data_IF_004152437636
#
_entry.id   IF_004152437636
#
_cell.length_a   1.000
_cell.length_b   1.000
_cell.length_c   1.000
_cell.angle_alpha   90.00
_cell.angle_beta   90.00
_cell.angle_gamma   90.00
#
_symmetry.space_group_name_H-M   'P 1'
#
loop_
_entity.id
_entity.type
_entity.pdbx_description
1 polymer ?
#
# COMPACT_ATOMS: atom_id res chain seq x y z
N UNK A 1 0.66 0.41 8.24
CA UNK A 1 -0.62 0.37 7.25
C UNK A 1 -1.31 -1.01 8.29
N UNK A 2 -2.38 -0.80 7.98
CA UNK A 2 -3.58 -1.73 8.33
C UNK A 2 -4.01 -2.87 7.64
N UNK A 3 -3.52 -4.10 7.88
CA UNK A 3 -4.33 -5.02 7.55
C UNK A 3 -5.11 -5.26 7.99
N UNK A 4 -6.39 -4.77 7.31
CA UNK A 4 -7.93 -5.57 7.63
C UNK A 4 -8.28 -6.96 7.23
N UNK A 5 -8.41 -7.82 7.96
CA UNK A 5 -9.20 -9.26 7.86
C UNK A 5 -10.26 -9.46 7.95
N UNK A 6 -10.71 -9.38 6.64
CA UNK A 6 -12.02 -9.66 6.57
C UNK A 6 -12.33 -11.22 6.46
N UNK A 7 -12.74 -11.89 6.99
CA UNK A 7 -13.39 -13.16 7.24
C UNK A 7 -14.76 -13.62 7.83
N UNK A 8 -15.56 -14.40 7.10
CA UNK A 8 -16.85 -15.46 7.47
C UNK A 8 -16.23 -16.39 7.62
N UNK A 9 -16.56 -16.88 9.21
CA UNK A 9 -16.99 -18.06 9.94
C UNK A 9 -15.96 -19.30 9.94
N UNK A 10 -15.32 -19.11 10.95
CA UNK A 10 -14.47 -20.66 11.37
C UNK A 10 -13.95 -20.51 12.48
N UNK A 11 -13.99 -21.72 13.68
CA UNK A 11 -12.99 -21.84 15.04
C UNK A 11 -11.57 -22.01 14.17
N UNK A 12 -10.35 -21.54 14.98
CA UNK A 12 -9.16 -21.84 14.86
C UNK A 12 -8.15 -21.41 14.17
N UNK A 13 -7.87 -20.64 14.07
CA UNK A 13 -6.26 -20.05 12.87
C UNK A 13 -5.11 -19.60 13.65
N UNK A 14 -3.63 -20.04 12.42
CA UNK A 14 -2.40 -20.32 13.34
C UNK A 14 -1.88 -19.19 12.54
N UNK A 15 -0.58 -18.49 12.95
CA UNK A 15 -0.08 -17.96 12.28
C UNK A 15 1.66 -18.36 12.23
N UNK A 16 2.01 -18.34 11.34
CA UNK A 16 3.87 -18.46 11.19
C UNK A 16 4.61 -17.59 10.63
N UNK A 17 5.69 -17.17 10.69
CA UNK A 17 6.53 -16.39 9.65
C UNK A 17 6.95 -17.16 8.61
N UNK A 18 6.71 -17.25 7.22
CA UNK A 18 7.25 -17.66 6.03
C UNK A 18 8.12 -17.03 5.33
N UNK A 19 9.42 -17.84 5.02
CA UNK A 19 10.55 -16.83 4.08
C UNK A 19 10.07 -16.87 2.73
N UNK A 20 10.06 -15.46 2.09
CA UNK A 20 9.75 -15.91 0.57
C UNK A 20 10.96 -15.51 0.06
N UNK A 21 11.68 -16.86 -0.89
CA UNK A 21 13.16 -17.41 -1.20
C UNK A 21 13.68 -16.31 -1.87
N UNK A 22 14.52 -15.78 -1.34
CA UNK A 22 15.80 -14.45 -1.16
C UNK A 22 16.85 -14.25 -0.19
N UNK A 23 17.26 -14.57 0.35
CA UNK A 23 18.78 -14.11 1.28
C UNK A 23 18.40 -13.15 1.94
N UNK A 24 17.60 -13.31 2.89
CA UNK A 24 17.64 -12.00 4.30
C UNK A 24 16.92 -12.56 5.24
N UNK A 25 17.75 -12.96 6.22
CA UNK A 25 17.42 -13.52 7.57
C UNK A 25 16.06 -14.25 7.98
N UNK A 26 16.15 -15.23 7.79
CA UNK A 26 15.31 -16.05 8.57
C UNK A 26 14.95 -15.70 10.45
N UNK A 27 13.72 -14.78 9.79
CA UNK A 27 13.24 -13.65 11.27
C UNK A 27 11.62 -14.14 11.59
N UNK A 28 11.35 -14.48 12.68
CA UNK A 28 10.40 -14.83 13.22
C UNK A 28 9.20 -13.07 12.97
N UNK A 29 8.26 -13.07 12.62
CA UNK A 29 7.73 -11.86 12.79
C UNK A 29 7.22 -11.27 13.83
N UNK A 30 7.80 -10.29 14.14
CA UNK A 30 7.19 -9.83 15.27
C UNK A 30 6.20 -8.46 15.31
N UNK A 31 5.67 -8.76 16.09
CA UNK A 31 3.99 -7.73 16.81
C UNK A 31 4.83 -7.19 17.47
N UNK A 32 4.44 -5.80 17.53
CA UNK A 32 4.71 -4.71 18.23
C UNK A 32 3.55 -4.42 19.65
N UNK A 33 2.08 -4.83 19.00
CA UNK A 33 1.29 -5.09 19.79
C UNK A 33 0.14 -5.57 18.39
N UNK A 34 -1.18 -6.00 19.51
CA UNK A 34 -2.45 -6.88 18.89
C UNK A 34 -3.29 -6.97 19.64
N UNK A 35 -4.05 -6.89 19.10
CA UNK A 35 -5.45 -6.89 19.64
C UNK A 35 -6.52 -8.08 19.30
N UNK A 36 -6.77 -8.57 20.17
CA UNK A 36 -7.68 -9.77 19.48
C UNK A 36 -9.53 -9.60 20.13
N UNK A 37 -10.30 -10.37 19.00
CA UNK A 37 -11.58 -10.52 19.07
C UNK A 37 -11.99 -11.07 20.71
N UNK A 38 -13.09 -10.83 21.39
CA UNK A 38 -13.64 -11.09 22.62
C UNK A 38 -14.03 -12.67 22.83
N UNK A 39 -14.13 -13.34 21.40
CA UNK A 39 -14.23 -14.66 21.27
C UNK A 39 -13.11 -15.44 21.25
N UNK A 40 -11.59 -14.83 21.27
CA UNK A 40 -10.67 -15.37 20.63
C UNK A 40 -9.84 -16.08 22.12
N UNK A 41 -9.53 -17.20 22.06
CA UNK A 41 -9.16 -17.82 23.79
C UNK A 41 -7.23 -18.02 23.11
N UNK A 42 -6.56 -17.45 24.05
CA UNK A 42 -5.31 -16.90 23.89
C UNK A 42 -4.38 -18.12 24.70
N UNK A 43 -4.51 -19.40 25.15
CA UNK A 43 -4.11 -19.80 26.19
C UNK A 43 -2.79 -20.80 25.13
N UNK A 44 -2.92 -21.13 23.69
CA UNK A 44 -2.30 -21.60 22.90
C UNK A 44 -1.36 -20.63 22.16
N UNK A 45 -1.55 -19.63 22.07
CA UNK A 45 -0.95 -18.26 21.44
C UNK A 45 0.00 -17.92 22.36
N UNK A 46 0.58 -18.21 23.10
CA UNK A 46 2.20 -17.70 23.60
C UNK A 46 3.19 -18.97 23.23
N UNK A 47 2.46 -20.14 22.82
CA UNK A 47 3.38 -21.50 22.68
C UNK A 47 3.57 -21.74 21.34
N UNK A 48 2.75 -21.47 20.62
CA UNK A 48 2.74 -21.73 19.50
C UNK A 48 2.36 -20.66 18.31
N UNK A 49 1.88 -19.84 18.74
CA UNK A 49 0.98 -18.89 18.35
C UNK A 49 -0.76 -18.86 17.30
N UNK A 50 -1.11 -19.97 17.61
CA UNK A 50 -2.55 -20.51 18.05
C UNK A 50 -3.41 -19.48 18.31
N UNK A 51 -4.46 -19.06 17.41
CA UNK A 51 -6.02 -18.49 17.48
C UNK A 51 -6.70 -19.45 17.98
N UNK A 52 -7.12 -19.79 18.99
CA UNK A 52 -8.44 -20.55 19.28
C UNK A 52 -9.92 -19.63 19.16
N UNK A 53 -11.18 -20.08 18.77
CA UNK A 53 -12.16 -19.18 18.89
C UNK A 53 -13.39 -19.81 18.50
N UNK A 54 -14.55 -19.42 19.09
CA UNK A 54 -16.33 -19.56 18.74
C UNK A 54 -16.40 -18.22 17.97
N UNK A 55 -16.18 -18.32 16.61
CA UNK A 55 -16.63 -17.54 15.12
C UNK A 55 -18.49 -16.88 15.96
N UNK A 56 -18.04 -15.42 15.92
CA UNK A 56 -19.90 -15.19 15.76
C UNK A 56 -20.30 -15.12 14.15
N UNK A 57 -21.37 -15.15 14.34
CA UNK A 57 -22.55 -14.89 12.96
C UNK A 57 -22.17 -14.18 11.95
N UNK A 58 -21.63 -14.01 11.04
CA UNK A 58 -20.91 -12.92 10.37
C UNK A 58 -19.57 -12.70 9.89
N UNK A 59 -19.67 -11.38 9.84
CA UNK A 59 -17.95 -10.80 9.32
C UNK A 59 -17.40 -10.27 10.78
N UNK A 60 -16.24 -10.54 11.11
CA UNK A 60 -16.18 -9.62 12.34
C UNK A 60 -14.18 -10.14 12.39
N UNK A 61 -13.91 -8.86 12.52
CA UNK A 61 -12.03 -8.72 12.74
C UNK A 61 -11.60 -9.96 13.66
N UNK A 62 -10.83 -10.60 13.83
CA UNK A 62 -10.26 -11.86 14.64
C UNK A 62 -9.26 -11.12 15.34
N UNK A 63 -8.37 -10.37 14.79
CA UNK A 63 -7.33 -10.06 15.28
C UNK A 63 -6.58 -8.55 14.54
N UNK A 64 -6.33 -7.83 15.51
CA UNK A 64 -5.80 -6.14 14.68
C UNK A 64 -4.36 -6.06 15.13
N UNK A 65 -3.41 -5.62 14.27
CA UNK A 65 -1.94 -5.70 14.77
C UNK A 65 -0.88 -5.00 14.02
N UNK A 66 -0.25 -4.23 14.81
CA UNK A 66 0.84 -3.15 14.24
C UNK A 66 2.48 -3.65 14.27
N UNK A 67 3.06 -3.41 12.86
CA UNK A 67 4.63 -3.54 12.86
C UNK A 67 5.29 -2.14 12.76
N UNK A 68 6.06 -2.18 13.47
CA UNK A 68 7.82 -1.38 13.11
C UNK A 68 8.79 -1.97 12.53
N UNK A 69 9.03 -3.05 12.53
CA UNK A 69 10.10 -3.60 12.00
C UNK A 69 10.37 -2.88 10.55
N UNK A 70 11.35 -2.75 10.00
CA UNK A 70 12.01 -2.48 9.05
C UNK A 70 11.58 -3.26 7.69
N UNK A 71 10.60 -2.97 6.59
CA UNK A 71 9.60 -3.34 5.80
C UNK A 71 10.19 -2.77 4.80
N UNK A 72 10.42 -3.67 3.20
CA UNK A 72 10.59 -2.87 2.08
C UNK A 72 9.44 -2.46 1.60
N UNK A 73 9.16 -0.89 1.55
CA UNK A 73 8.26 -0.54 0.78
C UNK A 73 7.85 -1.02 -0.42
N UNK A 74 6.78 -1.34 -1.04
CA UNK A 74 6.22 -2.15 -2.04
C UNK A 74 6.22 -0.96 -3.31
N UNK A 75 6.38 0.38 -2.74
CA UNK A 75 6.48 1.77 -4.03
C UNK A 75 8.16 2.22 -3.94
N UNK A 76 8.69 2.57 -4.69
CA UNK A 76 9.57 3.80 -4.10
C UNK A 76 9.34 4.67 -5.00
N UNK A 77 9.54 5.62 -4.40
CA UNK A 77 8.52 7.21 -5.21
C UNK A 77 9.93 8.15 -5.41
N UNK A 78 10.41 8.52 -6.41
CA UNK A 78 11.30 9.46 -6.43
C UNK A 78 10.94 10.73 -7.29
N UNK A 79 11.19 11.85 -6.86
CA UNK A 79 10.75 13.18 -7.09
C UNK A 79 12.22 14.24 -7.68
N UNK A 80 11.88 14.75 -8.79
CA UNK A 80 12.50 15.27 -8.99
C UNK A 80 12.58 16.92 -9.99
N UNK A 81 12.35 18.14 -9.16
CA UNK A 81 11.83 19.40 -9.56
C UNK A 81 12.99 20.26 -9.99
N UNK A 82 12.67 20.56 -11.30
CA UNK A 82 13.95 21.38 -12.30
C UNK A 82 13.34 22.41 -12.63
N UNK A 83 13.91 23.99 -12.56
CA UNK A 83 13.54 25.12 -12.90
C UNK A 83 13.89 25.52 -14.62
N UNK A 84 12.63 26.02 -15.09
CA UNK A 84 12.81 25.98 -16.30
C UNK A 84 12.43 27.41 -17.08
N UNK A 85 13.23 28.63 -16.14
CA UNK A 85 12.50 29.87 -16.56
C UNK A 85 11.94 30.67 -14.96
N UNK A 86 11.65 31.83 -14.71
CA UNK A 86 11.47 32.27 -13.96
C UNK A 86 9.89 32.22 -13.89
N UNK A 87 9.04 31.82 -14.35
CA UNK A 87 7.39 31.62 -14.66
C UNK A 87 7.44 30.32 -14.84
N UNK A 88 8.09 28.72 -14.73
CA UNK A 88 8.31 27.66 -15.33
C UNK A 88 9.00 26.66 -15.09
N UNK A 89 8.79 25.61 -13.95
CA UNK A 89 9.23 24.07 -14.02
C UNK A 89 8.94 23.12 -14.29
N UNK A 90 9.95 21.86 -14.16
CA UNK A 90 9.19 20.29 -14.86
C UNK A 90 9.23 20.11 -13.07
N UNK A 91 8.49 19.33 -13.50
CA UNK A 91 8.32 18.10 -12.34
C UNK A 91 8.06 16.83 -12.79
N UNK A 92 9.31 16.27 -12.25
CA UNK A 92 9.70 14.86 -12.79
C UNK A 92 9.09 14.05 -11.54
N UNK A 93 7.84 12.70 -11.77
CA UNK A 93 7.98 11.90 -10.69
C UNK A 93 7.81 10.51 -11.11
N UNK A 94 9.01 9.69 -10.24
CA UNK A 94 8.99 7.91 -10.99
C UNK A 94 8.63 7.52 -9.78
N UNK A 95 7.89 6.12 -10.22
CA UNK A 95 7.49 5.45 -9.10
C UNK A 95 7.90 3.92 -9.79
N UNK A 96 8.17 3.07 -9.04
CA UNK A 96 9.29 2.39 -8.99
C UNK A 96 8.06 1.32 -7.86
N UNK A 97 8.01 -0.33 -8.62
CA UNK A 97 7.21 -1.19 -7.90
C UNK A 97 7.96 -2.21 -7.29
N UNK A 98 8.07 -2.45 -5.92
CA UNK A 98 9.34 -2.79 -5.23
C UNK A 98 8.49 -4.29 -5.00
N UNK A 99 7.66 -4.82 -5.40
CA UNK A 99 7.00 -6.13 -4.97
C UNK A 99 7.17 -7.38 -6.18
N UNK A 100 7.46 -8.40 -6.16
CA UNK A 100 7.13 -9.28 -7.13
C UNK A 100 6.55 -9.61 -8.76
N UNK A 101 6.59 -9.39 -9.71
CA UNK A 101 6.69 -9.42 -10.84
C UNK A 101 5.32 -9.84 -11.40
N UNK A 102 4.81 -11.63 -10.82
CA UNK A 102 3.43 -12.08 -10.59
C UNK A 102 2.45 -11.22 -9.94
N UNK A 103 2.70 -10.24 -9.06
CA UNK A 103 1.68 -9.27 -8.37
C UNK A 103 2.09 -8.37 -9.16
N UNK A 104 0.12 -7.97 -9.75
CA UNK A 104 -0.42 -6.38 -9.93
C UNK A 104 -0.68 -5.67 -8.82
N UNK A 105 -0.62 -4.34 -8.99
CA UNK A 105 -1.34 -3.20 -7.78
C UNK A 105 -2.00 -2.73 -8.69
N UNK A 106 -3.52 -2.88 -7.73
CA UNK A 106 -4.74 -1.38 -8.49
C UNK A 106 -5.15 -0.72 -8.14
N UNK A 107 -5.91 0.26 -8.80
CA UNK A 107 -6.39 1.52 -8.26
C UNK A 107 -4.78 2.56 -7.65
N UNK A 108 -4.01 2.81 -8.19
CA UNK A 108 -3.00 3.48 -7.67
C UNK A 108 -3.41 4.83 -8.18
N UNK A 109 -3.24 5.83 -6.97
CA UNK A 109 -3.28 7.74 -7.12
C UNK A 109 -2.22 7.71 -6.38
N UNK A 110 -1.30 8.51 -7.57
CA UNK A 110 -0.32 9.58 -7.00
C UNK A 110 -0.88 11.07 -6.67
N UNK A 111 -0.50 12.36 -5.80
CA UNK A 111 -1.10 13.36 -5.59
C UNK A 111 0.12 13.93 -5.17
N UNK A 112 0.34 15.46 -5.67
CA UNK A 112 1.54 16.08 -5.21
C UNK A 112 0.94 17.35 -5.08
N UNK A 113 1.01 18.13 -4.03
CA UNK A 113 0.40 19.65 -3.87
C UNK A 113 1.84 20.32 -4.88
N UNK A 114 1.36 21.47 -5.12
CA UNK A 114 2.35 22.40 -6.25
C UNK A 114 2.02 23.65 -5.68
N UNK A 115 3.00 24.80 -5.76
CA UNK A 115 2.73 26.02 -5.46
C UNK A 115 1.51 26.88 -5.85
N UNK A 116 1.07 27.69 -5.00
CA UNK A 116 -0.15 27.87 -4.65
C UNK A 116 -0.34 28.74 -5.70
N UNK A 117 0.56 29.52 -6.64
CA UNK A 117 0.85 30.04 -8.00
C UNK A 117 1.01 30.05 -8.89
N UNK A 118 0.42 28.13 -9.33
CA UNK A 118 0.77 27.25 -10.21
C UNK A 118 -0.69 27.80 -11.31
N UNK A 119 -0.34 28.26 -12.38
CA UNK A 119 -1.35 28.27 -13.09
C UNK A 119 -1.92 27.25 -13.90
N UNK A 120 -1.44 26.51 -14.63
CA UNK A 120 -1.01 25.20 -16.01
C UNK A 120 -0.29 24.53 -15.45
N UNK A 121 -0.97 23.15 -15.67
CA UNK A 121 0.06 22.09 -15.83
C UNK A 121 0.20 21.39 -17.30
N UNK A 122 0.57 20.61 -17.31
CA UNK A 122 0.89 19.98 -19.07
C UNK A 122 1.86 18.79 -18.22
N UNK A 123 1.20 17.76 -18.92
CA UNK A 123 1.43 16.29 -18.34
C UNK A 123 2.20 15.49 -19.93
N UNK A 124 3.18 14.79 -19.76
CA UNK A 124 3.65 13.99 -20.78
C UNK A 124 3.94 12.66 -19.91
N UNK A 125 3.23 11.63 -20.84
CA UNK A 125 3.58 10.30 -19.91
C UNK A 125 4.49 9.78 -21.24
N UNK A 126 5.13 7.88 -21.05
CA UNK A 126 5.40 7.80 -21.97
C UNK A 126 4.62 7.06 -22.78
N UNK A 127 5.31 7.44 -24.29
CA UNK A 127 4.48 6.78 -25.24
C UNK A 127 3.99 5.13 -25.50
N UNK A 128 2.59 4.99 -25.70
CA UNK A 128 1.97 3.80 -25.41
C UNK A 128 1.84 3.25 -24.16
N UNK A 129 1.97 4.29 -23.22
CA UNK A 129 1.23 3.93 -22.28
C UNK A 129 -0.36 4.05 -22.00
N UNK A 130 -0.84 2.55 -21.35
CA UNK A 130 -2.14 2.63 -21.18
C UNK A 130 -2.43 2.63 -19.79
N UNK A 131 -3.62 3.13 -19.63
CA UNK A 131 -4.69 3.20 -18.83
C UNK A 131 -4.00 3.84 -17.35
N UNK A 132 -3.34 4.68 -17.86
CA UNK A 132 -3.14 6.09 -17.05
C UNK A 132 -3.33 7.46 -17.38
N UNK A 133 -3.61 8.15 -16.71
CA UNK A 133 -4.55 9.47 -16.28
C UNK A 133 -4.19 10.81 -15.61
N UNK A 134 -3.59 11.83 -16.37
CA UNK A 134 -3.81 13.07 -15.16
C UNK A 134 -4.59 13.75 -15.09
N UNK A 135 -4.16 14.85 -14.38
CA UNK A 135 -5.07 15.83 -13.57
C UNK A 135 -4.38 17.23 -12.64
N UNK A 136 -4.91 18.16 -12.67
CA UNK A 136 -5.00 19.36 -12.52
C UNK A 136 -5.82 19.74 -11.42
N UNK A 137 -5.79 19.50 -10.00
CA UNK A 137 -7.19 19.85 -9.73
C UNK A 137 -6.51 21.76 -9.23
N UNK A 138 -6.87 22.56 -9.55
CA UNK A 138 -6.90 24.02 -9.73
C UNK A 138 -7.09 24.85 -8.33
N UNK A 139 -8.43 24.15 -8.00
CA UNK A 139 -8.69 24.58 -6.71
C UNK A 139 -8.19 24.41 -5.46
N UNK A 140 -7.07 23.14 -5.25
CA UNK A 140 -6.01 22.78 -4.13
C UNK A 140 -5.01 22.77 -4.66
N UNK A 141 -4.27 23.19 -5.73
CA UNK A 141 -3.65 23.41 -6.39
C UNK A 141 -2.57 21.75 -6.27
N UNK A 142 -3.29 20.90 -6.49
CA UNK A 142 -3.02 19.68 -7.00
C UNK A 142 -2.69 18.68 -8.47
N UNK A 143 -1.33 18.04 -8.19
CA UNK A 143 -1.29 17.18 -9.36
C UNK A 143 -1.70 15.83 -9.24
N UNK A 144 -2.27 15.02 -9.93
CA UNK A 144 -2.93 14.18 -9.45
C UNK A 144 -2.54 13.09 -10.67
N UNK A 145 -2.23 11.48 -10.40
CA UNK A 145 -1.80 10.56 -11.39
C UNK A 145 -2.36 9.07 -11.31
N UNK A 146 -3.10 8.77 -11.71
CA UNK A 146 -3.68 7.80 -11.48
C UNK A 146 -3.16 6.62 -12.85
N UNK A 147 -3.01 5.32 -12.09
CA UNK A 147 -2.59 4.31 -12.86
C UNK A 147 -3.32 3.25 -12.61
N UNK A 148 -4.18 2.69 -13.34
CA UNK A 148 -5.36 1.48 -13.13
C UNK A 148 -4.85 0.32 -12.57
N UNK A 149 -3.36 0.18 -13.24
CA UNK A 149 -2.90 -1.46 -12.86
C UNK A 149 -1.23 -1.13 -12.90
N UNK A 150 -0.33 -1.87 -12.29
CA UNK A 150 0.87 -1.74 -11.69
C UNK A 150 1.59 -3.04 -11.48
N UNK A 151 2.69 -3.48 -12.31
CA UNK A 151 2.99 -4.56 -12.23
C UNK A 151 4.39 -4.54 -11.47
N UNK A 152 4.15 -5.75 -10.81
CA UNK A 152 5.37 -5.59 -9.39
C UNK A 152 6.91 -5.98 -10.61
N UNK A 153 7.98 -4.63 -10.08
CA UNK A 153 9.20 -4.83 -10.95
C UNK A 153 9.09 -3.52 -11.97
N UNK A 154 7.94 -3.40 -12.79
CA UNK A 154 8.06 -2.04 -13.49
C UNK A 154 8.43 -0.80 -12.74
N UNK A 155 8.80 0.15 -13.59
CA UNK A 155 9.22 1.60 -13.05
C UNK A 155 8.14 2.62 -14.45
N UNK A 156 7.51 3.98 -13.35
CA UNK A 156 6.38 4.55 -14.73
C UNK A 156 7.28 6.01 -14.29
N UNK A 157 7.35 7.25 -14.93
CA UNK A 157 7.31 8.17 -14.99
C UNK A 157 6.26 8.90 -15.32
N UNK A 158 6.26 10.00 -14.91
CA UNK A 158 5.52 11.12 -15.06
C UNK A 158 6.20 12.66 -15.28
N UNK A 159 5.91 13.24 -16.46
CA UNK A 159 6.67 14.40 -16.45
C UNK A 159 5.80 15.97 -16.41
N UNK A 160 5.71 16.37 -15.29
CA UNK A 160 4.21 17.87 -15.36
C UNK A 160 5.12 19.03 -15.45
N UNK A 161 5.12 19.79 -16.81
CA UNK A 161 5.66 21.34 -16.92
C UNK A 161 4.46 21.98 -16.30
N UNK A 162 5.17 22.95 -15.08
CA UNK A 162 4.18 23.66 -14.72
C UNK A 162 4.43 25.23 -15.01
N UNK A 163 3.76 25.79 -14.94
CA UNK A 163 3.38 27.39 -15.48
C UNK A 163 2.73 27.99 -14.02
N UNK A 164 3.53 29.54 -14.27
CA UNK A 164 3.28 30.26 -13.27
C UNK A 164 2.50 31.52 -13.51
N UNK A 165 1.32 32.02 -12.32
CA UNK A 165 1.55 33.67 -12.62
C UNK A 165 2.09 34.22 -12.21
N UNK A 166 3.31 33.93 -11.31
CA UNK A 166 4.36 35.01 -10.60
C UNK A 166 5.75 34.51 -11.10
N UNK A 167 6.66 35.02 -11.01
CA UNK A 167 7.88 34.55 -10.74
C UNK A 167 7.95 34.26 -9.22
N UNK A 168 8.70 33.18 -9.24
CA UNK A 168 8.78 31.83 -8.25
C UNK A 168 10.00 33.18 -7.10
N UNK A 169 9.96 33.22 -5.93
CA UNK A 169 10.80 34.52 -4.94
C UNK A 169 11.77 33.28 -4.40
N UNK A 170 11.31 32.03 -4.45
CA UNK A 170 11.66 31.10 -3.23
C UNK A 170 12.21 29.74 -3.95
N UNK A 171 12.01 28.65 -3.34
CA UNK A 171 13.05 27.32 -3.39
C UNK A 171 11.38 26.44 -3.74
N UNK A 172 11.18 26.40 -4.93
CA UNK A 172 9.98 25.60 -5.53
C UNK A 172 9.91 24.38 -4.71
N UNK A 173 10.81 23.85 -4.54
CA UNK A 173 10.41 22.67 -3.57
C UNK A 173 10.25 22.26 -2.31
N UNK A 174 11.00 23.96 -1.39
CA UNK A 174 9.96 23.77 -0.36
C UNK A 174 8.73 24.45 -0.05
N UNK A 175 7.96 25.06 -1.38
CA UNK A 175 7.05 25.33 -1.63
C UNK A 175 5.88 24.49 -1.89
N UNK A 176 6.39 23.11 -2.97
CA UNK A 176 5.70 21.91 -2.99
C UNK A 176 5.63 20.90 -1.77
N UNK A 177 4.57 20.76 -1.63
CA UNK A 177 4.21 19.54 -0.51
C UNK A 177 4.63 18.23 -0.81
N UNK A 178 4.87 17.30 -0.45
CA UNK A 178 5.26 15.77 -0.14
C UNK A 178 4.01 15.36 -1.04
N UNK A 179 5.09 13.75 -1.85
CA UNK A 179 4.21 13.17 -2.57
C UNK A 179 3.10 11.94 -2.05
N UNK A 180 2.12 11.95 -2.00
CA UNK A 180 1.08 11.31 -1.56
C UNK A 180 1.09 9.89 -2.77
N UNK A 181 0.49 8.81 -2.14
CA UNK A 181 -0.13 7.83 -3.03
C UNK A 181 -1.09 6.83 -2.31
N UNK A 182 -2.11 6.56 -2.90
CA UNK A 182 -3.13 5.37 -2.28
C UNK A 182 -2.73 4.26 -3.63
N UNK A 183 -2.88 3.36 -2.70
CA UNK A 183 -2.78 1.84 -3.90
C UNK A 183 -3.47 0.84 -3.37
N UNK A 184 -4.00 -0.19 -3.96
CA UNK A 184 -4.48 -1.64 -3.87
C UNK A 184 -3.72 -2.74 -3.97
N UNK A 185 -2.98 -3.48 -2.96
CA UNK A 185 -2.23 -4.77 -3.94
C UNK A 185 -2.69 -6.14 -3.13
N UNK A 186 -3.62 -6.76 -3.97
CA UNK A 186 -4.00 -7.96 -4.08
C UNK A 186 -3.07 -8.92 -3.98
N UNK A 187 -3.08 -10.34 -3.18
CA UNK A 187 -2.03 -11.35 -2.57
C UNK A 187 -0.77 -10.97 -2.40
N UNK A 188 -0.58 -9.80 -1.97
CA UNK A 188 0.59 -8.85 -0.95
C UNK A 188 0.74 -8.83 0.45
N UNK A 189 1.91 -9.48 0.93
CA UNK A 189 1.67 -9.20 2.06
C UNK A 189 2.94 -8.43 2.60
N UNK A 190 3.38 -7.22 3.25
CA UNK A 190 4.38 -6.99 3.34
C UNK A 190 5.23 -7.23 4.96
N UNK A 191 4.23 -7.22 5.76
CA UNK A 191 4.52 -7.68 7.07
C UNK A 191 4.31 -9.10 7.02
N UNK A 192 4.91 -9.95 6.40
CA UNK A 192 5.03 -11.25 5.96
C UNK A 192 4.26 -12.31 7.00
N UNK A 193 3.23 -11.69 8.19
CA UNK A 193 2.21 -12.24 8.81
C UNK A 193 1.76 -13.72 7.67
N UNK A 194 1.49 -14.98 7.55
CA UNK A 194 0.76 -15.79 6.90
C UNK A 194 0.06 -16.59 7.69
N UNK A 195 -1.07 -17.11 7.61
CA UNK A 195 -1.87 -18.42 7.99
C UNK A 195 -1.90 -19.19 7.07
N UNK A 196 -1.01 -20.20 8.55
CA UNK A 196 -0.53 -21.57 7.99
C UNK A 196 -1.49 -22.53 7.91
N UNK A 197 -2.73 -22.78 8.55
CA UNK A 197 -3.84 -23.51 8.65
C UNK A 197 -5.20 -23.10 9.39
N UNK A 198 -6.15 -23.35 9.11
CA UNK A 198 -7.48 -23.42 9.47
C UNK A 198 -7.69 -24.14 9.74
N UNK A 199 -8.28 -24.39 10.94
CA UNK A 199 -8.94 -26.05 11.24
C UNK A 199 -10.22 -25.77 12.40
N UNK A 200 -11.48 -26.10 11.35
CA UNK A 200 -12.75 -26.32 12.27
C UNK A 200 -12.58 -27.89 13.06
N UNK A 201 -12.61 -27.59 14.59
CA UNK A 201 -12.79 -28.48 14.95
C UNK A 201 -14.10 -28.99 15.42
N UNK A 202 -15.43 -28.96 14.50
CA UNK A 202 -16.24 -28.82 15.05
C UNK A 202 -17.10 -29.74 13.50
N UNK A 203 -16.95 -30.99 13.40
CA UNK A 203 -17.05 -31.40 12.14
C UNK A 203 -18.69 -32.29 12.47
N UNK A 204 -19.28 -31.28 11.71
CA UNK A 204 -20.51 -31.94 11.66
C UNK A 204 -20.72 -32.95 10.09
N UNK A 205 -21.32 -34.07 10.21
CA UNK A 205 -21.50 -34.83 8.79
C UNK A 205 -21.65 -34.20 7.25
N UNK A 206 -22.77 -33.34 7.30
CA UNK A 206 -23.14 -32.42 6.63
C UNK A 206 -22.56 -31.86 6.58
N UNK A 207 -21.60 -30.89 7.39
CA UNK A 207 -21.18 -29.46 7.32
C UNK A 207 -19.75 -29.46 6.75
N UNK A 208 -18.83 -29.25 5.66
CA UNK A 208 -18.31 -28.37 5.12
C UNK A 208 -17.55 -27.49 4.08
N UNK A 209 -17.83 -26.24 5.01
CA UNK A 209 -17.55 -25.44 5.05
C UNK A 209 -16.22 -24.87 3.44
N UNK A 210 -16.36 -23.94 2.86
CA UNK A 210 -15.42 -23.52 2.00
C UNK A 210 -14.36 -22.78 2.90
N UNK A 211 -13.31 -22.87 2.57
CA UNK A 211 -12.05 -22.16 3.07
C UNK A 211 -11.16 -21.58 2.18
N UNK A 212 -11.19 -20.22 2.62
CA UNK A 212 -9.93 -19.00 1.70
C UNK A 212 -9.05 -18.13 2.20
N UNK A 213 -8.47 -17.61 2.06
CA UNK A 213 -7.50 -16.90 2.86
C UNK A 213 -7.41 -15.93 1.52
N UNK A 214 -7.40 -14.31 1.78
CA UNK A 214 -6.78 -13.39 0.55
C UNK A 214 -6.29 -12.17 1.50
N UNK A 215 -4.51 -11.94 1.04
CA UNK A 215 -3.98 -10.91 1.74
C UNK A 215 -4.91 -9.56 0.96
N UNK A 216 -4.65 -8.71 1.09
CA UNK A 216 -4.70 -7.24 0.60
C UNK A 216 -4.41 -6.20 1.33
N UNK A 217 -3.42 -5.55 0.53
CA UNK A 217 -2.58 -4.63 1.20
C UNK A 217 -2.93 -3.22 0.59
N UNK A 218 -3.66 -2.38 1.27
CA UNK A 218 -3.63 -1.12 1.24
C UNK A 218 -3.12 0.20 2.00
N UNK A 219 -2.79 0.91 0.97
CA UNK A 219 -2.41 2.18 1.18
C UNK A 219 -3.17 3.47 2.14
N UNK A 220 -3.12 3.74 3.23
CA UNK A 220 -3.90 4.35 3.80
C UNK A 220 -2.64 5.91 4.15
N UNK A 221 -1.77 6.10 4.89
CA UNK A 221 -0.80 7.18 4.33
C UNK A 221 0.66 6.85 4.39
N UNK A 222 0.71 6.72 2.91
CA UNK A 222 2.13 6.56 1.64
C UNK A 222 2.63 7.81 1.76
N UNK A 223 3.54 8.50 2.05
CA UNK A 223 4.02 10.01 2.05
C UNK A 223 5.60 10.01 1.63
N UNK A 224 6.28 10.43 0.50
CA UNK A 224 7.51 10.64 -0.01
C UNK A 224 7.64 11.89 0.42
N UNK A 225 8.96 12.73 1.05
CA UNK A 225 9.07 13.76 1.22
C UNK A 225 10.08 14.37 -0.26
N UNK A 226 9.90 15.35 -0.35
CA UNK A 226 11.00 15.59 -1.75
C UNK A 226 12.14 16.90 -1.09
#
# INVERSE_FOLDING_TARGET
MWCIWYYIKSDGITFVPTDYGGSAGSGAVVLDDCNFHESVQLDSFDVDRTLTLVPPDGEFPVMNYRITQEFKPPFRINTLIEEAGSLKAEVILKIRAEFPSDITANTILVQMPLPTYTSRVSFELEPGTVGQTTDFKESNKRLEWSLKKVVGGSDHTLRAKLTFSQESHGNITKEAGPVSMTFTIPMYNPSRLQVKYLQIAKKSKTYNPYRWVRYVTQANSYVARI
#
